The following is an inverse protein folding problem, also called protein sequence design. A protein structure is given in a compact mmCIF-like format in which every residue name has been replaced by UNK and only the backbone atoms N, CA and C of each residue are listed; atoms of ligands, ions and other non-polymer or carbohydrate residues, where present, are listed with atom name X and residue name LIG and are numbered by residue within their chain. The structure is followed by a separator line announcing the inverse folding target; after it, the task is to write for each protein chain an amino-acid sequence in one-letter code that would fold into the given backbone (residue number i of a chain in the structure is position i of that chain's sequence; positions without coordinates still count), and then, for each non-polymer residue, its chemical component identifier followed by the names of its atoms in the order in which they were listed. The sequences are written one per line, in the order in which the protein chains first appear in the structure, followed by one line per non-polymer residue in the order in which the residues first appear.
data_IF_263054660888
#
_entry.id   IF_263054660888
#
_cell.length_a   1.000
_cell.length_b   1.000
_cell.length_c   1.000
_cell.angle_alpha   90.00
_cell.angle_beta   90.00
_cell.angle_gamma   90.00
#
_symmetry.space_group_name_H-M   'P 1'
#
loop_
_entity.id
_entity.type
_entity.pdbx_description
1 polymer ?
#
# COMPACT_ATOMS: atom_id res chain seq x y z
N UNK A 1 -16.06 2.89 -8.08
CA UNK A 1 -16.47 3.19 -9.15
C UNK A 1 -14.91 4.12 -9.88
N UNK A 2 -15.38 5.63 -8.84
CA UNK A 2 -15.20 6.48 -9.30
C UNK A 2 -13.07 6.45 -9.10
N UNK A 3 -13.03 5.75 -7.94
CA UNK A 3 -10.97 5.39 -7.41
C UNK A 3 -10.95 4.33 -8.48
N UNK A 4 -11.37 3.35 -8.94
CA UNK A 4 -11.15 2.43 -9.96
C UNK A 4 -10.98 2.91 -11.02
N UNK A 5 -11.60 3.86 -11.76
CA UNK A 5 -11.47 4.46 -13.00
C UNK A 5 -10.55 5.80 -12.76
N UNK A 6 -10.23 6.18 -11.97
CA UNK A 6 -9.10 6.97 -11.68
C UNK A 6 -7.52 6.14 -11.64
N UNK A 7 -7.74 5.35 -10.77
CA UNK A 7 -6.40 4.52 -10.95
C UNK A 7 -6.30 3.75 -12.29
N UNK A 8 -7.08 3.10 -12.73
CA UNK A 8 -7.20 2.85 -13.94
C UNK A 8 -6.68 3.96 -15.25
N UNK A 9 -6.45 4.87 -14.87
CA UNK A 9 -6.06 6.01 -16.11
C UNK A 9 -4.80 6.08 -15.67
N UNK A 10 -4.40 6.31 -14.30
CA UNK A 10 -2.98 6.49 -13.93
C UNK A 10 -2.16 5.46 -14.50
N UNK A 11 -0.75 6.21 -15.28
CA UNK A 11 0.51 5.56 -15.43
C UNK A 11 1.00 4.77 -14.40
N UNK A 12 1.26 3.61 -14.20
CA UNK A 12 1.75 3.01 -13.34
C UNK A 12 3.19 3.49 -12.88
N UNK A 13 3.82 4.16 -13.58
CA UNK A 13 5.16 5.22 -13.52
C UNK A 13 4.91 6.56 -12.39
N UNK A 14 3.47 6.94 -12.79
CA UNK A 14 2.84 8.05 -12.04
C UNK A 14 2.78 7.20 -10.55
N UNK A 15 2.22 6.19 -10.36
CA UNK A 15 1.82 5.26 -9.22
C UNK A 15 3.37 5.09 -7.94
N UNK A 16 4.24 4.52 -9.17
CA UNK A 16 5.64 4.34 -8.85
C UNK A 16 6.09 5.69 -8.21
N UNK A 17 6.02 6.55 -8.69
CA UNK A 17 6.95 7.97 -8.00
C UNK A 17 5.90 8.53 -7.13
N UNK A 18 5.15 8.26 -6.64
CA UNK A 18 3.76 8.72 -5.74
C UNK A 18 4.47 7.95 -4.36
N UNK A 19 4.24 6.74 -3.92
CA UNK A 19 4.91 5.66 -3.52
C UNK A 19 6.28 6.09 -3.42
N UNK A 20 7.14 6.14 -4.19
CA UNK A 20 8.58 6.70 -3.65
C UNK A 20 8.87 8.17 -3.09
N UNK A 21 8.07 8.98 -3.18
CA UNK A 21 8.15 10.17 -2.56
C UNK A 21 7.61 9.79 -0.89
N UNK A 22 6.09 9.10 -1.08
CA UNK A 22 5.73 9.06 0.28
C UNK A 22 6.69 7.93 1.18
N UNK A 23 7.52 6.87 0.22
CA UNK A 23 9.09 6.18 1.16
C UNK A 23 9.66 7.25 1.54
N UNK A 24 10.29 8.12 0.78
CA UNK A 24 11.47 8.81 1.02
C UNK A 24 11.27 10.40 2.62
N UNK A 25 9.70 9.85 2.38
CA UNK A 25 9.09 10.59 3.76
C UNK A 25 9.61 9.94 5.07
N UNK A 26 9.36 8.71 4.87
CA UNK A 26 8.83 7.67 6.13
C UNK A 26 10.31 7.51 6.33
N UNK A 27 11.83 7.74 5.28
CA UNK A 27 13.18 7.25 5.40
C UNK A 27 13.92 8.68 6.06
N UNK A 28 13.07 9.93 6.00
CA UNK A 28 13.42 10.60 7.03
C UNK A 28 12.98 10.90 8.25
N UNK A 29 13.90 10.79 9.28
CA UNK A 29 13.57 10.72 10.69
C UNK A 29 13.04 12.34 11.34
N UNK A 30 13.51 13.14 10.64
CA UNK A 30 12.59 14.39 10.93
C UNK A 30 10.82 14.42 10.25
N UNK A 31 10.56 13.82 9.51
CA UNK A 31 9.05 13.39 8.99
C UNK A 31 8.58 13.19 10.28
N UNK A 32 7.22 13.93 10.51
CA UNK A 32 6.24 13.71 11.39
C UNK A 32 5.68 12.16 11.55
N UNK A 33 5.53 11.45 10.11
CA UNK A 33 4.96 9.86 10.37
C UNK A 33 5.86 9.11 10.76
N UNK A 34 7.25 9.25 10.08
CA UNK A 34 8.34 8.70 11.00
C UNK A 34 8.38 8.67 12.34
N UNK A 35 8.59 10.12 12.57
CA UNK A 35 8.57 9.70 14.15
C UNK A 35 7.10 9.39 14.64
N UNK A 36 5.98 9.39 14.37
CA UNK A 36 4.76 8.71 15.42
C UNK A 36 5.05 7.20 14.87
N UNK A 37 5.59 6.74 13.47
CA UNK A 37 6.00 5.44 13.72
C UNK A 37 7.34 4.97 14.54
N UNK A 38 8.11 5.34 14.82
CA UNK A 38 9.08 5.02 15.79
C UNK A 38 8.37 4.97 17.18
N UNK A 39 7.54 6.15 17.75
CA UNK A 39 6.89 6.58 18.89
C UNK A 39 6.03 5.31 19.13
N UNK A 40 5.34 5.11 18.21
CA UNK A 40 4.42 4.06 18.80
C UNK A 40 3.93 2.59 18.51
N UNK A 41 4.82 2.29 16.94
CA UNK A 41 4.69 0.96 16.40
C UNK A 41 5.62 0.24 17.63
N UNK A 42 6.40 0.47 18.23
CA UNK A 42 6.89 -0.48 19.70
C UNK A 42 5.64 -0.49 20.89
N UNK A 43 5.29 0.19 21.16
CA UNK A 43 4.34 0.41 22.35
C UNK A 43 3.05 -0.52 21.65
N UNK A 44 2.33 -0.45 20.59
CA UNK A 44 1.57 -1.58 20.00
C UNK A 44 1.84 -2.51 19.84
N UNK A 45 2.92 -2.75 19.43
CA UNK A 45 3.69 -4.09 18.56
C UNK A 45 4.37 -5.00 19.98
N UNK A 46 4.77 -4.50 20.65
CA UNK A 46 5.69 -5.13 22.35
C UNK A 46 7.09 -5.37 21.33
N UNK A 47 7.66 -5.23 20.14
CA UNK A 47 8.61 -4.99 19.86
C UNK A 47 9.59 -3.99 20.39
N UNK A 48 11.45 -4.35 20.35
CA UNK A 48 12.10 -3.52 20.46
C UNK A 48 11.84 -2.11 20.22
N UNK A 49 12.51 -1.06 20.17
CA UNK A 49 12.44 0.65 19.58
C UNK A 49 13.40 0.46 18.38
N UNK A 50 14.39 -0.03 19.16
CA UNK A 50 15.89 0.07 17.92
C UNK A 50 15.31 -0.85 17.24
N UNK A 51 15.19 -2.56 17.38
CA UNK A 51 14.26 -3.34 16.61
C UNK A 51 13.73 -2.77 15.57
N UNK A 52 12.55 -1.70 16.08
CA UNK A 52 11.55 -1.43 15.36
C UNK A 52 11.87 -0.38 13.89
N UNK A 53 12.71 0.56 14.75
CA UNK A 53 13.75 1.34 13.84
C UNK A 53 14.28 1.22 12.65
N UNK A 54 15.06 0.10 13.02
CA UNK A 54 16.08 -0.69 12.12
C UNK A 54 15.21 -1.29 11.16
N UNK A 55 14.08 -2.01 11.48
CA UNK A 55 13.40 -2.61 10.41
C UNK A 55 12.86 -2.18 9.47
N UNK A 56 11.96 -0.99 10.23
CA UNK A 56 11.32 0.37 9.09
C UNK A 56 12.18 0.58 7.96
N UNK A 57 13.10 1.14 8.41
CA UNK A 57 14.75 1.61 7.37
C UNK A 57 14.88 0.67 6.50
N UNK A 58 14.53 -0.70 6.82
CA UNK A 58 14.88 -1.70 5.59
C UNK A 58 14.08 -1.67 5.18
N UNK A 59 13.16 -2.03 5.29
CA UNK A 59 11.94 -2.32 5.03
C UNK A 59 11.64 -0.90 4.06
N UNK A 60 11.25 0.13 4.33
CA UNK A 60 11.07 1.30 3.43
C UNK A 60 12.14 1.21 2.52
N UNK A 61 13.16 1.07 2.17
CA UNK A 61 13.88 1.24 1.42
C UNK A 61 13.32 0.02 0.39
N UNK A 62 12.67 -0.84 0.50
CA UNK A 62 12.57 -1.98 -0.65
C UNK A 62 11.21 -1.28 -1.37
N UNK A 63 10.64 -0.26 -0.97
CA UNK A 63 9.81 -0.05 -2.10
C UNK A 63 9.46 1.65 -2.36
N UNK A 64 11.40 1.94 -2.83
CA UNK A 64 12.11 3.21 -3.73
C UNK A 64 11.68 2.96 -5.05
N UNK A 65 11.53 3.81 -5.77
CA UNK A 65 11.02 3.92 -7.08
C UNK A 65 11.84 2.72 -8.02
N UNK A 66 13.07 2.35 -8.08
CA UNK A 66 14.07 1.40 -8.08
C UNK A 66 13.37 0.05 -7.88
N UNK A 67 13.20 -0.24 -6.76
CA UNK A 67 12.91 -1.56 -6.59
C UNK A 67 11.50 -2.06 -6.87
N UNK A 68 10.60 -1.16 -6.52
CA UNK A 68 9.16 -1.36 -7.47
C UNK A 68 9.12 -1.13 -8.62
N UNK A 69 9.87 -0.71 -9.52
CA UNK A 69 9.79 -0.76 -10.88
C UNK A 69 11.00 -2.52 -11.78
N UNK A 70 11.72 -2.74 -10.69
CA UNK A 70 12.24 -3.64 -10.56
C UNK A 70 11.17 -5.36 -10.10
N UNK A 71 10.30 -5.02 -9.02
CA UNK A 71 9.75 -5.89 -8.54
C UNK A 71 8.02 -5.82 -9.91
N UNK A 72 7.85 -4.78 -10.48
CA UNK A 72 7.04 -4.86 -11.44
C UNK A 72 7.32 -5.86 -12.86
N UNK A 73 8.54 -5.75 -13.38
CA UNK A 73 9.39 -6.32 -14.18
C UNK A 73 9.90 -7.41 -14.09
N UNK A 74 9.40 -8.17 -12.88
CA UNK A 74 9.74 -9.42 -12.41
C UNK A 74 8.36 -10.30 -12.60
N UNK A 75 7.52 -9.49 -12.32
CA UNK A 75 6.04 -10.47 -12.52
C UNK A 75 5.33 -9.86 -13.96
N UNK A 76 5.88 -8.84 -15.00
CA UNK A 76 5.33 -8.70 -16.14
C UNK A 76 6.49 -8.05 -16.73
N UNK A 77 6.46 -9.41 -17.56
CA UNK A 77 7.92 -8.96 -18.91
C UNK A 77 7.52 -8.16 -20.00
N UNK A 78 6.35 -7.19 -19.71
CA UNK A 78 6.19 -5.82 -20.67
C UNK A 78 5.83 -5.24 -19.22
N UNK A 79 6.01 -4.42 -18.79
CA UNK A 79 4.71 -3.50 -17.80
C UNK A 79 3.98 -2.59 -18.19
N UNK A 80 3.75 -2.18 -19.61
CA UNK A 80 3.51 -1.37 -20.32
C UNK A 80 1.85 -2.00 -20.31
N UNK A 81 1.83 -3.61 -19.98
CA UNK A 81 0.65 -4.42 -20.18
C UNK A 81 -0.31 -3.74 -18.97
N UNK A 82 0.10 -3.31 -17.91
CA UNK A 82 -0.97 -2.33 -16.80
C UNK A 82 -1.58 -0.98 -17.46
N UNK A 83 -0.86 -0.50 -18.54
CA UNK A 83 -1.49 1.13 -18.53
C UNK A 83 -2.01 1.00 -20.12
N UNK A 84 -2.00 -0.54 -20.90
CA UNK A 84 -2.65 -0.46 -22.07
C UNK A 84 -2.32 -2.03 -22.51
N UNK A 85 -3.25 -1.91 -24.04
CA UNK A 85 -3.11 -3.04 -25.20
C UNK A 85 -1.34 -3.01 -25.38
N UNK A 86 -0.58 -4.17 -25.15
CA UNK A 86 0.79 -3.79 -25.68
C UNK A 86 0.98 -5.79 -26.39
N UNK A 87 1.71 -5.35 -27.63
CA UNK A 87 1.66 -6.72 -28.76
C UNK A 87 2.01 -7.74 -27.58
N UNK A 88 1.37 -9.31 -28.17
CA UNK A 88 1.80 -10.50 -27.39
C UNK A 88 2.53 -11.10 -28.11
N UNK A 89 3.43 -11.77 -27.99
CA UNK A 89 4.91 -12.48 -28.73
C UNK A 89 3.88 -13.60 -29.48
N UNK A 90 2.82 -13.99 -29.15
CA UNK A 90 1.94 -15.25 -29.83
C UNK A 90 0.98 -14.19 -31.33
N UNK A 91 1.56 -13.17 -30.93
CA UNK A 91 0.06 -12.52 -32.17
C UNK A 91 -0.68 -11.51 -30.99
N UNK A 92 -1.21 -10.46 -31.85
CA UNK A 92 -1.98 -10.11 -31.23
C UNK A 92 -2.41 -8.81 -30.08
N UNK A 93 -2.63 -8.64 -28.77
CA UNK A 93 -2.08 -7.56 -28.13
C UNK A 93 -3.08 -8.17 -26.95
N UNK A 94 -2.55 -7.65 -25.43
CA UNK A 94 -2.82 -7.95 -24.13
C UNK A 94 -2.51 -6.99 -23.42
N UNK A 95 -3.66 -7.11 -22.43
CA UNK A 95 -3.78 -5.77 -21.11
C UNK A 95 -3.91 -6.66 -19.87
N UNK A 96 -3.19 -5.96 -19.07
CA UNK A 96 -3.61 -6.57 -17.63
C UNK A 96 -4.56 -5.82 -17.01
N UNK A 97 -5.65 -6.49 -16.04
CA UNK A 97 -6.33 -6.00 -15.68
C UNK A 97 -6.41 -6.08 -13.70
N UNK A 98 -5.62 -4.98 -12.93
CA UNK A 98 -6.41 -5.60 -11.19
C UNK A 98 -8.01 -5.78 -11.23
N UNK A 99 -7.98 -6.29 -10.35
CA UNK A 99 -9.22 -6.19 -9.84
C UNK A 99 -10.14 -5.04 -9.51
N UNK A 100 -11.26 -4.96 -9.57
CA UNK A 100 -12.51 -3.87 -8.99
C UNK A 100 -12.28 -3.03 -7.70
N UNK A 101 -11.71 -3.91 -6.90
CA UNK A 101 -11.37 -4.04 -5.28
C UNK A 101 -10.68 -4.75 -4.57
N UNK A 102 -9.94 -4.35 -3.91
CA UNK A 102 -9.15 -5.57 -3.03
C UNK A 102 -9.67 -5.21 -1.63
N UNK A 103 -10.05 -6.61 -1.07
CA UNK A 103 -10.15 -6.31 0.48
C UNK A 103 -9.31 -7.09 1.04
N UNK A 104 -8.35 -6.42 2.30
CA UNK A 104 -7.25 -6.80 3.23
C UNK A 104 -7.86 -7.06 4.44
N UNK A 105 -7.67 -8.04 4.93
CA UNK A 105 -7.52 -8.16 6.14
C UNK A 105 -6.02 -8.65 6.74
N UNK A 106 -5.83 -7.57 7.82
CA UNK A 106 -4.35 -7.74 7.97
C UNK A 106 -4.50 -8.27 9.20
N UNK A 107 -3.01 -9.24 9.57
CA UNK A 107 -2.34 -9.80 10.69
C UNK A 107 -1.57 -8.33 11.39
N UNK A 108 -1.61 -8.18 12.62
CA UNK A 108 -0.74 -7.31 13.70
C UNK A 108 0.15 -7.90 14.23
N UNK A 109 0.80 -8.76 13.95
CA UNK A 109 2.25 -9.36 14.12
C UNK A 109 3.29 -8.68 13.43
N UNK A 110 3.52 -8.02 12.78
CA UNK A 110 4.63 -7.54 12.17
C UNK A 110 4.48 -5.99 11.94
N UNK A 111 4.96 -5.09 12.47
CA UNK A 111 4.62 -3.37 12.30
C UNK A 111 5.02 -2.51 10.73
N UNK A 112 3.98 -2.34 10.14
CA UNK A 112 3.69 -2.00 9.29
C UNK A 112 3.65 -3.10 8.10
N UNK A 113 3.70 -4.15 8.18
CA UNK A 113 2.96 -5.06 7.16
C UNK A 113 2.08 -4.82 6.69
N UNK A 114 1.18 -4.03 6.41
CA UNK A 114 0.43 -4.00 5.56
C UNK A 114 0.51 -3.35 4.03
N UNK A 115 1.66 -2.66 4.87
CA UNK A 115 2.08 -1.46 3.17
C UNK A 115 2.78 -2.30 1.69
N UNK A 116 3.20 -3.59 2.38
CA UNK A 116 3.62 -4.66 1.36
C UNK A 116 2.06 -4.86 0.12
N UNK A 117 0.95 -4.78 1.37
CA UNK A 117 -0.11 -5.35 0.44
C UNK A 117 -1.13 -4.00 -0.10
N UNK A 118 -0.81 -3.31 0.58
CA UNK A 118 -1.49 -1.84 -0.08
C UNK A 118 -0.78 -1.62 -1.53
N UNK A 119 0.91 -1.72 -1.24
CA UNK A 119 1.50 -1.06 -2.30
C UNK A 119 1.25 -1.97 -3.69
N UNK A 120 1.37 -3.70 -3.60
CA UNK A 120 0.51 -4.29 -4.46
C UNK A 120 -0.67 -3.85 -4.82
N UNK A 121 -1.56 -3.32 -4.56
CA UNK A 121 -2.99 -3.32 -4.71
C UNK A 121 -2.90 -1.87 -6.15
N UNK A 122 -2.21 -0.62 -5.31
CA UNK A 122 -2.09 0.43 -5.98
C UNK A 122 -1.61 0.02 -7.64
N UNK A 123 -0.07 -0.87 -7.36
CA UNK A 123 0.68 -1.18 -8.52
C UNK A 123 0.01 -1.84 -10.20
N UNK A 124 -1.31 -2.44 -9.43
CA UNK A 124 -2.00 -3.15 -10.32
C UNK A 124 -3.46 -2.75 -10.31
N UNK A 125 -3.35 -1.02 -9.95
CA UNK A 125 -4.53 -0.57 -10.41
C UNK A 125 -5.88 -0.94 -9.35
N UNK A 126 -5.34 -1.58 -8.34
CA UNK A 126 -6.90 -1.99 -7.41
C UNK A 126 -7.11 -1.00 -6.36
N UNK A 127 -8.26 -0.16 -6.13
CA UNK A 127 -8.47 0.36 -5.13
C UNK A 127 -8.43 -0.61 -4.34
N UNK A 128 -8.33 -0.43 -2.79
CA UNK A 128 -7.91 -1.24 -1.75
C UNK A 128 -8.85 -1.15 -0.55
N UNK A 129 -9.79 -1.56 0.20
CA UNK A 129 -10.29 -1.61 1.90
C UNK A 129 -9.53 -2.03 2.53
N UNK A 130 -9.13 -2.01 3.50
CA UNK A 130 -7.72 -2.85 4.59
C UNK A 130 -8.74 -2.46 6.23
N UNK A 131 -8.92 -3.70 6.39
CA UNK A 131 -9.26 -4.08 7.92
C UNK A 131 -7.83 -3.95 8.63
N UNK A 132 -8.04 -3.03 9.47
CA UNK A 132 -6.76 -2.93 10.77
C UNK A 132 -6.76 -4.26 11.39
N UNK A 133 -5.58 -4.90 11.76
CA UNK A 133 -5.67 -5.58 12.76
C UNK A 133 -5.84 -4.75 14.41
N UNK A 134 -6.38 -5.54 15.49
CA UNK A 134 -6.33 -4.52 16.88
C UNK A 134 -4.60 -4.54 17.35
N UNK A 135 -3.82 -5.56 17.09
CA UNK A 135 -2.41 -5.66 17.54
C UNK A 135 -1.37 -4.67 16.74
N UNK A 136 -1.62 -4.00 15.80
CA UNK A 136 -1.21 -2.90 15.09
C UNK A 136 -2.61 -2.21 14.14
N UNK A 137 -3.21 -1.42 15.43
CA UNK A 137 -4.09 -0.40 14.01
C UNK A 137 -3.88 0.93 13.39
N UNK A 138 -2.14 1.07 13.07
CA UNK A 138 -1.84 2.61 13.24
C UNK A 138 -1.20 2.66 11.93
N UNK A 139 -0.46 1.94 11.40
CA UNK A 139 0.38 2.21 9.94
C UNK A 139 -0.32 2.41 9.23
N UNK A 140 -1.50 1.92 8.55
CA UNK A 140 -2.22 1.28 7.48
C UNK A 140 -2.83 2.63 7.23
N UNK A 141 -3.26 3.25 8.53
CA UNK A 141 -4.01 5.18 8.46
C UNK A 141 -2.97 6.20 8.33
N UNK A 142 -1.72 5.63 8.86
CA UNK A 142 -1.11 6.80 8.32
C UNK A 142 -0.32 6.70 7.11
N UNK A 143 -0.11 5.62 6.55
CA UNK A 143 0.62 5.43 5.22
C UNK A 143 -0.61 6.03 4.12
N UNK A 144 -2.09 5.55 4.43
CA UNK A 144 -3.01 6.25 3.41
C UNK A 144 -2.89 7.62 3.49
N UNK A 145 -3.00 8.64 4.51
CA UNK A 145 -3.41 9.97 4.68
C UNK A 145 -1.11 10.57 3.98
N UNK A 146 -0.51 10.13 4.77
CA UNK A 146 0.69 10.76 3.91
C UNK A 146 0.62 10.36 2.22
N UNK A 147 0.05 9.22 1.89
CA UNK A 147 -0.13 8.94 0.55
C UNK A 147 -1.06 10.07 -0.28
N UNK A 148 -2.36 10.07 0.49
CA UNK A 148 -2.95 11.32 0.32
C UNK A 148 -2.56 12.89 0.28
N UNK A 149 -1.41 13.19 1.04
CA UNK A 149 -0.84 14.24 1.24
C UNK A 149 0.42 14.20 -0.20
N UNK A 150 1.32 13.02 -0.38
CA UNK A 150 1.94 13.68 -1.48
C UNK A 150 1.35 13.48 -3.13
N UNK A 151 0.41 12.86 -3.07
CA UNK A 151 -0.57 12.84 -4.46
C UNK A 151 -1.82 12.60 -4.14
N UNK A 152 -2.83 14.07 -3.60
CA UNK A 152 -4.48 13.86 -3.72
C UNK A 152 -5.05 13.28 -4.39
N UNK A 153 -4.44 12.88 -6.03
CA UNK A 153 -5.41 11.36 -6.84
C UNK A 153 -5.54 9.97 -6.43
N UNK A 154 -4.33 10.01 -5.28
CA UNK A 154 -4.85 8.68 -4.58
C UNK A 154 -5.73 8.67 -2.87
N UNK A 155 -5.84 9.83 -2.92
CA UNK A 155 -6.24 9.67 -1.10
C UNK A 155 -8.04 8.80 -1.59
N UNK A 156 -8.65 8.59 -2.60
CA UNK A 156 -9.65 7.80 -2.41
C UNK A 156 -9.52 6.22 -3.31
N UNK A 157 -8.55 5.71 -3.37
CA UNK A 157 -8.04 4.79 -4.05
C UNK A 157 -7.63 3.80 -2.34
N UNK A 158 -7.24 4.67 -1.38
CA UNK A 158 -7.15 3.10 0.26
C UNK A 158 -8.40 3.41 0.70
N UNK A 159 -9.23 2.87 1.57
CA UNK A 159 -10.08 3.16 2.46
C UNK A 159 -9.61 2.00 3.75
N UNK A 160 -9.06 2.79 5.19
CA UNK A 160 -8.87 1.46 6.32
C UNK A 160 -9.60 2.06 6.91
N UNK A 161 -9.91 0.94 7.81
CA UNK A 161 -11.06 0.55 8.09
C UNK A 161 -10.93 -0.23 9.38
N UNK A 162 -11.15 -0.14 10.85
CA UNK A 162 -11.21 -0.81 11.91
C UNK A 162 -12.37 -0.98 12.78
N UNK A 163 -12.56 -2.26 13.32
CA UNK A 163 -13.86 -2.97 13.88
C UNK A 163 -12.94 -4.17 14.82
N UNK A 164 -13.79 -4.06 16.28
CA UNK A 164 -13.58 -5.45 17.39
C UNK A 164 -13.64 -6.77 16.25
N UNK A 165 -12.98 -7.79 16.50
CA UNK A 165 -13.27 -9.23 16.29
C UNK A 165 -14.36 -9.63 16.98
N UNK A 166 -14.35 -9.16 18.33
CA UNK A 166 -15.48 -9.67 19.27
C UNK A 166 -17.27 -9.04 18.84
N UNK A 167 -17.38 -8.15 17.46
CA UNK A 167 -18.48 -7.73 17.10
C UNK A 167 -18.28 -8.37 15.60
N UNK A 168 -18.81 -9.22 15.34
CA UNK A 168 -18.65 -9.40 13.75
C UNK A 168 -19.86 -8.90 13.11
N UNK A 169 -19.70 -8.70 12.11
CA UNK A 169 -20.92 -7.93 11.14
C UNK A 169 -22.15 -9.07 10.54
N UNK A 170 -22.10 -9.70 11.61
CA UNK A 170 -23.36 -10.96 11.81
C UNK A 170 -24.29 -10.86 13.11
N UNK A 171 -24.01 -9.86 14.13
CA UNK A 171 -24.55 -9.63 15.50
C UNK A 171 -25.82 -8.89 15.39
N UNK A 172 -25.86 -8.21 13.94
CA UNK A 172 -26.50 -6.96 13.94
C UNK A 172 -27.72 -6.87 13.37
N UNK A 173 -28.40 -8.21 13.20
CA UNK A 173 -29.47 -8.13 12.14
C UNK A 173 -30.32 -9.88 12.65
N UNK A 174 -30.56 -10.14 13.10
CA UNK A 174 -32.39 -11.06 13.67
C UNK A 174 -32.79 -10.75 14.40
#
# INVERSE_FOLDING_TARGET
AAADRHLRAMPVTEIIDAIDRAMARLLDRNDIYRQQAEAWLPVVSGYDADMVRLGLTGFFKTFRALQLKRFVAEDFANPGVLDGFQPAAKGGAVRAYGPELLVHSWAGNVPALSLWSLVCGLLVKAPSIGKLASAEPLFAGWFARLLAEVHPPLADCLAVVWWSGAGGMGDEGV
#
